data_IF_482559111864
#
_entry.id   IF_482559111864
#
_cell.length_a   1.000
_cell.length_b   1.000
_cell.length_c   1.000
_cell.angle_alpha   90.00
_cell.angle_beta   90.00
_cell.angle_gamma   90.00
#
_symmetry.space_group_name_H-M   'P 1'
#
loop_
_entity.id
_entity.type
_entity.pdbx_description
1 polymer ?
#
# COMPACT_ATOMS: atom_id res chain seq x y z
N UNK A 1 22.15 29.42 25.98
CA UNK A 1 20.87 28.75 25.50
C UNK A 1 20.58 27.95 24.45
N UNK A 2 19.99 26.86 24.73
CA UNK A 2 20.28 25.74 23.22
C UNK A 2 18.95 25.66 22.58
N UNK A 3 18.42 26.17 21.89
CA UNK A 3 17.31 25.81 21.47
C UNK A 3 17.12 24.69 20.59
N UNK A 4 16.28 24.07 20.65
CA UNK A 4 16.17 22.28 20.16
C UNK A 4 15.17 22.53 19.59
N UNK A 5 14.96 22.97 18.11
CA UNK A 5 13.69 22.85 17.27
C UNK A 5 13.70 21.33 16.78
N UNK A 6 12.78 20.95 17.06
CA UNK A 6 12.41 19.44 16.18
C UNK A 6 11.51 19.75 14.97
N UNK A 7 11.17 19.72 14.03
CA UNK A 7 9.92 19.80 13.10
C UNK A 7 9.76 17.95 12.35
N UNK A 8 8.67 17.79 12.92
CA UNK A 8 8.27 16.48 12.59
C UNK A 8 7.33 17.13 11.20
N UNK A 9 7.72 16.73 10.19
CA UNK A 9 6.70 16.81 8.75
C UNK A 9 6.54 15.84 8.46
N UNK A 10 4.99 15.18 9.06
CA UNK A 10 4.45 14.74 8.84
C UNK A 10 3.12 15.46 7.70
N UNK A 11 3.42 14.39 6.50
CA UNK A 11 2.33 14.74 5.49
C UNK A 11 1.69 13.44 5.28
N UNK A 12 0.20 13.26 4.81
CA UNK A 12 -0.55 12.31 4.91
C UNK A 12 -0.94 12.50 2.67
N UNK A 13 -0.66 11.66 2.11
CA UNK A 13 -0.63 11.37 1.13
C UNK A 13 -1.61 10.22 0.46
N UNK A 14 -2.44 10.59 -0.56
CA UNK A 14 -3.28 9.46 -0.92
C UNK A 14 -3.07 9.16 -2.78
N UNK A 15 -2.67 7.83 -2.87
CA UNK A 15 -2.48 7.35 -4.13
C UNK A 15 -3.59 6.10 -4.20
N UNK A 16 -3.67 5.94 -5.76
CA UNK A 16 -4.90 5.63 -6.46
C UNK A 16 -4.43 4.39 -7.33
N UNK A 17 -4.95 3.19 -7.13
CA UNK A 17 -4.58 2.05 -8.38
C UNK A 17 -5.94 1.65 -8.95
N UNK A 18 -5.87 1.37 -10.02
CA UNK A 18 -6.99 0.79 -10.35
C UNK A 18 -6.36 -1.15 -11.32
N UNK A 19 -6.76 -1.71 -10.62
CA UNK A 19 -6.06 -3.49 -11.22
C UNK A 19 -7.38 -4.15 -12.23
N UNK A 20 -7.30 -4.93 -12.35
CA UNK A 20 -8.04 -5.88 -13.17
C UNK A 20 -8.52 -6.91 -12.30
N UNK A 21 -9.92 -7.10 -12.17
CA UNK A 21 -9.91 -8.38 -11.03
C UNK A 21 -9.69 -10.20 -11.91
N UNK A 22 -9.62 -11.08 -11.15
CA UNK A 22 -9.21 -12.19 -11.12
C UNK A 22 -8.15 -12.28 -11.47
N UNK A 23 -6.76 -11.08 -10.88
CA UNK A 23 -5.51 -11.10 -10.97
C UNK A 23 -4.56 -12.05 -10.18
N UNK A 24 -3.67 -13.03 -11.14
CA UNK A 24 -3.08 -13.60 -10.62
C UNK A 24 -2.32 -13.62 -9.06
N UNK A 25 -2.10 -14.48 -7.79
CA UNK A 25 -1.60 -14.02 -6.37
C UNK A 25 -0.20 -13.82 -6.96
N UNK A 26 0.33 -12.70 -6.17
CA UNK A 26 1.75 -11.96 -6.23
C UNK A 26 2.06 -10.84 -7.65
N UNK A 27 0.65 -10.80 -8.10
CA UNK A 27 0.74 -9.79 -9.56
C UNK A 27 1.26 -8.38 -9.13
N UNK A 28 1.60 -7.80 -9.46
CA UNK A 28 2.46 -6.46 -9.22
C UNK A 28 1.33 -5.76 -9.54
N UNK A 29 1.25 -4.76 -8.39
CA UNK A 29 0.03 -3.31 -8.62
C UNK A 29 0.32 -1.93 -8.72
N UNK A 30 1.61 -2.12 -8.01
CA UNK A 30 2.45 -0.55 -7.80
C UNK A 30 3.75 -0.73 -7.16
N UNK A 31 4.30 0.83 -7.44
CA UNK A 31 5.33 0.61 -6.77
C UNK A 31 5.28 2.20 -5.31
N UNK A 32 5.09 1.88 -4.14
CA UNK A 32 4.57 2.57 -3.27
C UNK A 32 6.24 3.58 -2.45
N UNK A 33 7.02 3.08 -3.01
CA UNK A 33 8.36 3.68 -2.49
C UNK A 33 8.54 5.21 -3.19
N UNK A 34 7.90 4.73 -4.78
CA UNK A 34 8.49 5.46 -5.83
C UNK A 34 7.29 6.82 -5.66
N UNK A 35 6.14 6.49 -5.48
CA UNK A 35 5.20 7.04 -5.92
C UNK A 35 5.05 7.98 -4.69
N UNK A 36 5.29 7.44 -3.60
CA UNK A 36 5.26 8.57 -1.98
C UNK A 36 6.85 9.46 -2.25
N UNK A 37 7.74 9.31 -2.73
CA UNK A 37 9.20 9.76 -2.81
C UNK A 37 10.03 9.09 -1.57
N UNK A 38 9.50 8.18 -0.90
CA UNK A 38 10.34 7.61 0.52
C UNK A 38 11.11 6.83 -0.16
N UNK A 39 12.19 6.83 0.58
CA UNK A 39 13.16 5.73 -0.10
C UNK A 39 13.34 4.23 0.52
N UNK A 40 13.60 3.20 0.20
CA UNK A 40 12.66 1.56 0.47
C UNK A 40 13.25 1.26 1.41
N UNK A 41 14.59 1.76 2.06
CA UNK A 41 15.12 1.52 3.53
C UNK A 41 14.52 2.33 4.59
N UNK A 42 13.36 3.49 4.49
CA UNK A 42 12.93 4.03 5.09
C UNK A 42 11.50 3.03 6.10
N UNK A 43 11.52 2.61 4.71
CA UNK A 43 9.71 1.44 4.33
C UNK A 43 10.23 0.61 5.37
N UNK A 44 11.33 -0.10 5.55
CA UNK A 44 11.76 -0.96 6.11
C UNK A 44 12.49 -1.03 7.59
N UNK A 45 12.97 0.62 7.57
CA UNK A 45 13.38 0.89 8.71
C UNK A 45 11.82 1.39 9.73
N UNK A 46 10.99 1.88 9.26
CA UNK A 46 9.46 2.15 9.43
C UNK A 46 8.73 0.62 9.65
N UNK A 47 9.01 -0.48 9.53
CA UNK A 47 8.40 -1.46 9.32
C UNK A 47 7.01 -1.10 8.52
N UNK A 48 7.03 -0.57 7.27
CA UNK A 48 5.82 -0.33 6.59
C UNK A 48 5.14 -1.62 6.29
N UNK A 49 3.47 -1.15 6.60
CA UNK A 49 2.54 -2.13 6.20
C UNK A 49 1.45 -1.74 5.88
N UNK A 50 0.66 -3.03 5.38
CA UNK A 50 -0.48 -2.51 4.11
C UNK A 50 -1.66 -2.87 5.60
N UNK A 51 -2.71 -1.87 5.73
CA UNK A 51 -4.13 -2.37 6.51
C UNK A 51 -5.09 -2.04 6.00
N UNK A 52 -5.87 -2.73 5.87
CA UNK A 52 -6.93 -3.01 4.86
C UNK A 52 -8.18 -3.34 6.28
N UNK A 53 -9.21 -2.56 5.86
CA UNK A 53 -10.79 -2.03 6.75
C UNK A 53 -11.34 -3.62 6.85
N UNK A 54 -10.81 -4.26 7.35
CA UNK A 54 -11.09 -6.11 7.73
C UNK A 54 -10.31 -6.68 8.22
N UNK A 55 -10.52 -8.26 7.79
CA UNK A 55 -9.67 -9.15 8.55
C UNK A 55 -8.71 -9.61 7.35
N UNK A 56 -9.08 -9.74 6.24
CA UNK A 56 -8.51 -9.74 5.01
C UNK A 56 -7.83 -9.20 4.59
N UNK A 57 -5.97 -8.98 4.50
CA UNK A 57 -5.35 -8.17 4.07
C UNK A 57 -5.05 -8.88 2.07
N UNK A 58 -5.67 -7.84 1.62
CA UNK A 58 -5.73 -8.76 0.50
C UNK A 58 -4.36 -8.11 -0.57
N UNK A 59 -3.39 -7.07 0.09
CA UNK A 59 -2.35 -6.40 -0.69
C UNK A 59 -1.42 -6.85 0.08
N UNK A 60 -0.45 -7.11 -0.35
CA UNK A 60 1.58 -7.49 0.54
C UNK A 60 2.25 -6.32 0.23
N UNK A 61 2.88 -5.14 0.72
CA UNK A 61 4.15 -4.45 0.41
C UNK A 61 5.33 -5.00 1.01
N UNK A 62 6.38 -5.37 -0.20
CA UNK A 62 7.34 -5.81 -0.26
C UNK A 62 8.02 -4.67 0.65
N UNK A 63 8.81 -4.46 1.56
CA UNK A 63 9.04 -2.91 2.56
C UNK A 63 10.70 -3.36 1.32
N UNK A 64 11.41 -4.32 0.93
CA UNK A 64 13.16 -4.27 0.30
C UNK A 64 13.01 -3.97 -0.69
N UNK A 65 11.72 -3.71 -1.81
CA UNK A 65 11.45 -2.97 -2.90
C UNK A 65 10.54 -2.20 -2.91
N UNK A 66 10.00 -1.65 -2.19
CA UNK A 66 8.69 -0.58 -2.06
C UNK A 66 7.48 -1.27 -2.99
N UNK A 67 7.56 -2.18 -3.75
CA UNK A 67 6.73 -2.85 -4.67
C UNK A 67 5.56 -3.82 -3.41
N UNK A 68 4.49 -3.28 -4.09
CA UNK A 68 2.54 -3.79 -3.52
C UNK A 68 2.52 -4.95 -4.65
N UNK A 69 2.05 -6.13 -3.96
CA UNK A 69 1.41 -6.96 -4.73
C UNK A 69 -0.06 -7.66 -4.21
N UNK A 70 -0.45 -8.16 -5.34
CA UNK A 70 -2.04 -8.73 -4.86
C UNK A 70 -1.38 -9.97 -3.80
N UNK A 71 -1.88 -10.28 -2.54
CA UNK A 71 -1.48 -11.64 -1.75
C UNK A 71 -2.02 -12.58 -2.11
N UNK A 72 -3.24 -12.65 -3.17
CA UNK A 72 -4.68 -13.80 -3.53
C UNK A 72 -5.23 -13.15 -4.79
N UNK A 73 -6.05 -13.94 -5.72
CA UNK A 73 -6.95 -13.68 -6.35
C UNK A 73 -7.79 -12.70 -5.85
N UNK A 74 -8.27 -11.38 -6.80
CA UNK A 74 -9.05 -10.39 -6.36
C UNK A 74 -10.47 -11.24 -7.13
N UNK A 75 -11.06 -11.53 -6.19
CA UNK A 75 -12.63 -12.06 -6.61
C UNK A 75 -13.04 -10.42 -6.27
N UNK A 76 -13.80 -10.30 -7.10
CA UNK A 76 -14.75 -8.68 -6.87
C UNK A 76 -15.98 -9.21 -6.46
N UNK A 77 -16.90 -10.12 -6.41
CA UNK A 77 -17.96 -10.19 -5.92
C UNK A 77 -17.79 -10.93 -4.46
N UNK A 78 -16.55 -11.55 -4.59
CA UNK A 78 -16.29 -11.52 -2.39
C UNK A 78 -15.28 -9.92 -2.12
N UNK A 79 -15.22 -9.06 -2.79
CA UNK A 79 -14.79 -8.38 -1.74
C UNK A 79 -15.78 -6.64 -1.64
N UNK A 80 -16.48 -6.36 -3.24
CA UNK A 80 -17.59 -6.08 -3.33
C UNK A 80 -18.77 -6.35 -3.88
N UNK A 81 -19.75 -7.31 -3.53
CA UNK A 81 -20.60 -7.64 -3.90
C UNK A 81 -21.98 -6.79 -4.29
N UNK A 82 -21.75 -5.88 -4.36
CA UNK A 82 -22.92 -5.33 -4.40
C UNK A 82 -22.39 -4.07 -5.79
N UNK A 83 -21.35 -3.98 -6.11
CA UNK A 83 -20.69 -3.26 -7.31
C UNK A 83 -20.11 -3.45 -8.19
N UNK A 84 -20.06 -3.00 -9.45
CA UNK A 84 -19.87 -3.39 -10.68
C UNK A 84 -18.00 -3.06 -10.61
N UNK A 85 -18.38 -1.99 -9.35
CA UNK A 85 -16.70 -1.45 -9.36
C UNK A 85 -16.33 -1.36 -7.55
N UNK A 86 -15.20 -1.36 -7.24
CA UNK A 86 -14.88 -1.41 -6.26
C UNK A 86 -14.10 -0.24 -5.99
N UNK A 87 -14.06 1.37 -5.30
CA UNK A 87 -13.66 2.18 -5.05
C UNK A 87 -13.39 2.43 -3.78
#
# INVERSE_FOLDING_TARGET
FLLLVCVCQSGAESLRYSVPEEMERDSFVGNIAKDLGVPVSQLAARKARVVSEGNEQLFRLHQNTGVLTAKESLDREHICPQSDTCS
#
